data_IF_533906617358
#
_entry.id   IF_533906617358
#
_cell.length_a   1.000
_cell.length_b   1.000
_cell.length_c   1.000
_cell.angle_alpha   90.00
_cell.angle_beta   90.00
_cell.angle_gamma   90.00
#
_symmetry.space_group_name_H-M   'P 1'
#
loop_
_entity.id
_entity.type
_entity.pdbx_description
1 polymer ?
#
# COMPACT_ATOMS: atom_id res chain seq x y z
N UNK A 1 -15.10 -6.24 -10.63
CA UNK A 1 -13.66 -6.83 -10.76
C UNK A 1 -12.63 -6.00 -10.12
N UNK A 2 -12.42 -4.79 -9.67
CA UNK A 2 -11.73 -3.68 -9.38
C UNK A 2 -12.55 -3.24 -8.33
N UNK A 3 -13.95 -2.95 -8.00
CA UNK A 3 -14.46 -2.80 -7.15
C UNK A 3 -14.47 -4.37 -5.54
N UNK A 4 -14.40 -5.33 -6.19
CA UNK A 4 -14.39 -6.53 -5.20
C UNK A 4 -12.79 -6.93 -4.83
N UNK A 5 -12.07 -5.72 -5.37
CA UNK A 5 -10.55 -5.66 -4.73
C UNK A 5 -10.34 -5.23 -3.67
N UNK A 6 -11.66 -4.03 -3.17
CA UNK A 6 -11.42 -3.36 -2.24
C UNK A 6 -13.35 -4.09 -1.30
N UNK A 7 -14.13 -4.21 -1.69
CA UNK A 7 -15.49 -4.51 -0.64
C UNK A 7 -15.65 -6.09 0.17
N UNK A 8 -14.55 -6.76 -0.92
CA UNK A 8 -14.98 -8.10 -0.78
C UNK A 8 -13.27 -8.88 -0.22
N UNK A 9 -12.83 -8.06 0.92
CA UNK A 9 -11.40 -8.47 1.36
C UNK A 9 -11.64 -8.94 2.63
N UNK A 10 -10.85 -10.20 3.01
CA UNK A 10 -10.63 -10.65 4.72
C UNK A 10 -9.22 -9.27 5.25
N UNK A 11 -8.46 -9.43 4.53
CA UNK A 11 -7.44 -8.52 4.83
C UNK A 11 -7.36 -6.80 5.29
N UNK A 12 -7.35 -6.60 6.32
CA UNK A 12 -7.60 -5.08 6.89
C UNK A 12 -7.58 -3.91 6.23
N UNK A 13 -8.87 -3.38 6.04
CA UNK A 13 -8.99 -2.14 5.18
C UNK A 13 -7.67 -1.05 5.72
N UNK A 14 -6.93 -0.98 7.11
CA UNK A 14 -5.41 -0.21 6.96
C UNK A 14 -4.52 -0.46 6.34
N UNK A 15 -4.36 -1.84 6.10
CA UNK A 15 -3.42 -2.48 5.65
C UNK A 15 -3.74 -2.43 3.95
N UNK A 16 -4.91 -2.69 3.39
CA UNK A 16 -5.11 -2.10 2.00
C UNK A 16 -4.64 -0.65 1.67
N UNK A 17 -5.56 0.26 2.67
CA UNK A 17 -5.34 1.73 1.79
C UNK A 17 -3.83 2.58 2.58
N UNK A 18 -3.24 1.64 3.32
CA UNK A 18 -1.83 1.65 3.57
C UNK A 18 -0.78 1.68 2.32
N UNK A 19 -1.27 0.42 1.64
CA UNK A 19 -0.48 -0.05 0.63
C UNK A 19 -0.75 1.06 -0.56
N UNK A 20 -1.84 1.05 -0.72
CA UNK A 20 -2.85 2.11 -1.99
C UNK A 20 -2.12 3.83 -1.92
N UNK A 21 -1.94 4.09 -0.41
CA UNK A 21 -1.43 5.26 -0.28
C UNK A 21 0.22 5.30 -0.74
N UNK A 22 1.10 4.65 -0.08
CA UNK A 22 2.26 4.32 -0.45
C UNK A 22 2.68 3.85 -2.26
N UNK A 23 1.93 3.07 -2.68
CA UNK A 23 1.64 2.84 -4.41
C UNK A 23 1.47 4.55 -5.09
N UNK A 24 0.24 4.75 -4.91
CA UNK A 24 0.05 6.18 -4.89
C UNK A 24 1.36 7.05 -5.05
N UNK A 25 2.23 7.94 -3.65
CA UNK A 25 3.25 8.22 -3.57
C UNK A 25 4.50 8.01 -4.36
N UNK A 26 4.55 7.03 -4.02
CA UNK A 26 5.86 5.58 -4.95
C UNK A 26 5.66 6.26 -7.26
N UNK A 27 4.56 6.09 -7.31
CA UNK A 27 4.05 6.32 -8.54
C UNK A 27 3.82 7.79 -8.83
N UNK A 28 3.59 8.71 -7.68
CA UNK A 28 3.48 9.85 -8.43
C UNK A 28 1.69 10.28 -8.91
N UNK A 29 1.05 9.45 -8.12
CA UNK A 29 -0.81 9.17 -8.37
C UNK A 29 -1.23 10.21 -7.77
N UNK A 30 -1.05 11.59 -7.63
CA UNK A 30 -1.66 12.04 -6.73
C UNK A 30 -3.52 12.46 -6.30
N UNK A 31 -4.12 12.21 -7.37
CA UNK A 31 -5.26 12.10 -7.95
C UNK A 31 -5.93 10.69 -6.25
N UNK A 32 -5.32 9.52 -6.61
CA UNK A 32 -5.12 8.30 -6.01
C UNK A 32 -4.82 8.20 -4.71
N UNK A 33 -3.71 8.82 -4.41
CA UNK A 33 -3.50 9.60 -3.04
C UNK A 33 -4.40 10.13 -2.65
N UNK A 34 -5.17 11.32 -2.92
CA UNK A 34 -6.22 12.16 -2.25
C UNK A 34 -7.25 11.85 -1.80
N UNK A 35 -7.65 10.68 -2.61
CA UNK A 35 -8.68 9.82 -2.42
C UNK A 35 -9.07 8.70 -1.10
N UNK A 36 -7.89 8.24 -1.00
CA UNK A 36 -7.09 7.07 -0.45
C UNK A 36 -7.19 7.79 1.03
N UNK A 37 -6.29 9.04 1.05
CA UNK A 37 -5.82 9.21 2.60
C UNK A 37 -6.73 9.52 3.23
N UNK A 38 -8.05 9.90 3.14
CA UNK A 38 -9.25 9.97 3.96
C UNK A 38 -9.51 8.66 4.39
N UNK A 39 -9.87 7.48 3.82
CA UNK A 39 -9.70 6.12 4.12
C UNK A 39 -9.02 5.53 5.25
N UNK A 40 -7.46 5.74 4.72
CA UNK A 40 -6.61 4.90 5.31
C UNK A 40 -6.97 6.05 7.18
N UNK A 41 -7.05 7.19 6.95
CA UNK A 41 -7.53 7.70 8.23
C UNK A 41 -8.62 7.47 9.32
N UNK A 42 -9.47 7.04 8.22
CA UNK A 42 -10.91 6.54 8.62
C UNK A 42 -10.64 4.61 9.05
N UNK A 43 -9.77 4.02 9.00
CA UNK A 43 -9.50 3.21 9.47
C UNK A 43 -8.28 2.57 10.24
N UNK A 44 -7.82 3.97 10.85
CA UNK A 44 -7.50 3.85 12.45
C UNK A 44 -5.85 4.24 12.02
N UNK A 45 -5.28 5.21 10.88
CA UNK A 45 -3.83 5.09 10.97
C UNK A 45 -3.75 7.07 11.63
N UNK A 46 -2.82 6.83 12.17
CA UNK A 46 -2.64 7.90 13.27
C UNK A 46 -1.73 8.88 12.72
N UNK A 47 -2.17 10.69 13.17
CA UNK A 47 -1.16 11.14 12.87
C UNK A 47 0.23 11.35 12.27
N UNK A 48 1.03 10.21 12.89
CA UNK A 48 2.31 10.22 12.98
C UNK A 48 2.46 9.76 11.80
N UNK A 49 1.61 8.32 12.07
CA UNK A 49 1.57 7.50 10.40
C UNK A 49 1.23 7.90 9.36
N UNK A 50 0.86 8.90 9.03
CA UNK A 50 0.02 9.67 8.04
C UNK A 50 1.44 10.24 7.72
N UNK A 51 1.95 11.50 8.70
CA UNK A 51 3.18 12.49 8.54
C UNK A 51 4.38 11.45 7.74
N UNK A 52 4.54 10.15 8.04
CA UNK A 52 5.61 9.20 7.96
C UNK A 52 5.41 8.89 6.95
N UNK A 53 4.10 8.95 5.79
CA UNK A 53 3.99 8.06 4.23
C UNK A 53 4.95 9.01 3.35
N UNK A 54 4.97 10.03 3.18
CA UNK A 54 6.06 10.64 2.24
C UNK A 54 7.56 9.97 2.01
N UNK A 55 7.71 9.69 3.26
CA UNK A 55 9.36 9.40 3.32
C UNK A 55 9.49 7.58 3.38
N UNK A 56 8.46 7.08 3.63
CA UNK A 56 8.67 5.39 3.25
C UNK A 56 8.82 5.25 1.97
N UNK A 57 9.00 5.90 0.60
CA UNK A 57 10.02 5.24 -0.72
C UNK A 57 11.33 5.22 -0.27
N UNK A 58 12.12 5.63 0.70
CA UNK A 58 13.10 5.39 1.02
C UNK A 58 13.56 4.27 1.57
N UNK A 59 14.34 3.41 1.43
CA UNK A 59 14.77 2.22 2.40
C UNK A 59 15.30 2.30 3.65
N UNK A 60 15.56 3.38 4.19
CA UNK A 60 15.98 3.72 6.04
C UNK A 60 14.66 4.39 6.60
N UNK A 61 13.64 4.61 6.14
CA UNK A 61 12.64 5.60 6.54
C UNK A 61 12.57 4.88 7.89
N UNK A 62 11.94 5.52 9.20
CA UNK A 62 11.55 5.26 10.71
C UNK A 62 10.33 4.99 9.92
N UNK A 63 10.27 3.13 10.34
CA UNK A 63 9.29 2.79 10.52
C UNK A 63 8.76 2.24 11.86
N UNK A 64 9.00 2.78 13.04
CA UNK A 64 8.89 2.58 14.69
C UNK A 64 7.45 2.51 14.91
N UNK A 65 6.75 3.67 14.00
CA UNK A 65 5.17 4.06 14.51
C UNK A 65 4.60 3.06 14.06
N UNK A 66 4.92 2.53 12.86
CA UNK A 66 3.78 0.98 12.19
C UNK A 66 4.25 -0.08 12.89
N UNK A 67 3.02 -1.01 13.11
CA UNK A 67 3.65 -2.35 13.75
C UNK A 67 3.97 -3.62 12.56
N UNK A 68 4.08 -4.74 13.20
CA UNK A 68 4.88 -5.56 12.32
C UNK A 68 3.57 -6.07 11.22
N UNK A 69 2.84 -5.92 11.15
CA UNK A 69 1.98 -6.07 9.50
C UNK A 69 2.13 -5.13 8.91
N UNK A 70 1.54 -3.65 8.99
CA UNK A 70 2.01 -2.55 8.76
C UNK A 70 3.72 -2.45 8.10
N UNK A 71 4.29 -3.04 8.67
CA UNK A 71 5.91 -2.87 8.17
C UNK A 71 6.09 -3.95 7.08
N UNK A 72 5.57 -5.00 7.12
CA UNK A 72 5.79 -5.96 6.41
C UNK A 72 5.01 -5.54 4.91
N UNK A 73 3.55 -4.89 5.36
CA UNK A 73 2.73 -4.63 4.27
C UNK A 73 3.87 -3.15 3.47
N UNK A 74 4.50 -2.28 4.22
CA UNK A 74 5.24 -1.21 3.42
C UNK A 74 6.59 -1.91 2.81
N UNK A 75 7.37 -2.81 3.25
CA UNK A 75 7.92 -3.49 2.61
C UNK A 75 8.04 -4.48 1.22
N UNK A 76 6.73 -4.88 0.99
CA UNK A 76 5.99 -5.56 0.16
C UNK A 76 6.07 -4.59 -0.79
N UNK A 77 5.30 -3.46 -0.70
CA UNK A 77 4.54 -2.71 -1.18
C UNK A 77 5.79 -1.77 -2.13
N UNK A 78 6.95 -1.46 -1.40
CA UNK A 78 7.92 -0.62 -1.95
C UNK A 78 8.44 -1.56 -3.25
N UNK A 79 8.65 -2.50 -2.39
CA UNK A 79 9.48 -3.38 -4.11
C UNK A 79 8.55 -3.79 -4.87
N UNK A 80 7.50 -4.00 -4.59
CA UNK A 80 6.63 -4.50 -6.06
C UNK A 80 5.97 -3.19 -6.88
N UNK A 81 6.14 -1.94 -6.10
CA UNK A 81 5.97 -0.89 -7.42
C UNK A 81 7.46 -0.48 -7.82
N UNK A 82 8.46 -0.52 -7.04
CA UNK A 82 9.37 -0.17 -7.57
C UNK A 82 10.36 -0.99 -8.67
N UNK A 83 10.72 -2.14 -8.39
CA UNK A 83 11.10 -3.77 -8.45
C UNK A 83 10.23 -4.95 -9.14
N UNK A 84 8.84 -4.69 -9.13
CA UNK A 84 7.79 -5.73 -9.88
C UNK A 84 7.80 -6.68 -8.84
N UNK A 85 9.02 -7.50 -8.80
CA UNK A 85 8.76 -8.40 -7.74
C UNK A 85 9.40 -8.12 -6.26
N UNK A 86 8.98 -8.83 -5.27
CA UNK A 86 9.39 -8.73 -3.83
C UNK A 86 11.06 -9.43 -3.84
N UNK A 87 11.97 -9.22 -2.46
CA UNK A 87 12.97 -10.31 -2.51
C UNK A 87 12.82 -11.48 -1.83
N UNK A 88 12.91 -12.35 -1.71
CA UNK A 88 12.76 -13.59 -0.87
C UNK A 88 12.47 -13.42 0.38
N UNK A 89 13.13 -12.65 0.98
CA UNK A 89 13.37 -12.24 2.69
C UNK A 89 11.95 -11.51 3.12
N UNK A 90 12.14 -10.34 2.19
CA UNK A 90 10.44 -9.37 2.17
C UNK A 90 9.52 -10.26 2.11
N UNK A 91 9.45 -11.22 1.12
CA UNK A 91 8.32 -12.43 0.98
C UNK A 91 8.14 -12.84 2.26
N UNK A 92 9.11 -13.90 3.03
CA UNK A 92 9.57 -14.76 3.54
C UNK A 92 8.30 -13.66 5.31
N UNK A 93 8.83 -12.55 5.32
CA UNK A 93 8.26 -11.66 6.29
C UNK A 93 7.10 -11.43 6.42
N UNK A 94 6.78 -10.85 4.79
CA UNK A 94 5.25 -11.14 4.79
C UNK A 94 4.52 -12.52 5.37
N UNK A 95 4.64 -13.63 4.93
CA UNK A 95 4.24 -14.80 5.00
C UNK A 95 4.00 -15.00 6.79
N UNK A 96 5.32 -14.58 7.71
CA UNK A 96 5.05 -14.33 8.76
C UNK A 96 4.01 -13.28 9.48
N UNK A 97 4.19 -11.82 9.03
CA UNK A 97 3.53 -11.17 9.67
C UNK A 97 1.68 -11.61 9.25
N UNK A 98 1.67 -12.25 8.36
CA UNK A 98 0.38 -12.51 7.26
C UNK A 98 0.18 -14.07 7.72
N UNK A 99 -0.09 -14.71 8.69
CA UNK A 99 -0.05 -15.79 8.73
C UNK A 99 -1.34 -16.90 7.67
N UNK A 100 -2.06 -16.11 7.59
CA UNK A 100 -3.35 -16.73 6.72
C UNK A 100 -2.90 -16.22 4.99
N UNK A 101 -2.71 -17.25 4.43
CA UNK A 101 -2.11 -17.27 3.09
C UNK A 101 -3.26 -15.80 1.94
N UNK A 102 -4.67 -16.56 2.55
CA UNK A 102 -5.52 -15.77 1.60
C UNK A 102 -5.02 -13.53 1.72
N UNK A 103 -4.91 -13.20 3.19
CA UNK A 103 -4.48 -12.24 3.61
C UNK A 103 -3.18 -12.12 2.65
N UNK A 104 -2.22 -12.62 2.50
CA UNK A 104 -1.01 -12.85 1.34
C UNK A 104 -1.76 -12.56 -0.22
N UNK A 105 -2.16 -13.18 -0.52
CA UNK A 105 -2.85 -12.82 -2.39
C UNK A 105 -3.48 -11.73 -2.16
N UNK A 106 -4.46 -11.32 -1.07
CA UNK A 106 -5.22 -10.00 -1.36
C UNK A 106 -4.47 -9.40 -1.18
N UNK A 107 -3.50 -8.85 -0.68
CA UNK A 107 -2.49 -7.37 -0.20
C UNK A 107 -1.86 -7.53 -1.52
N UNK A 108 -1.32 -8.26 -1.99
CA UNK A 108 -0.32 -8.63 -3.61
C UNK A 108 -1.51 -8.55 -4.44
N UNK A 109 -3.00 -8.52 -4.72
CA UNK A 109 -3.49 -7.97 -5.49
C UNK A 109 -3.86 -7.06 -5.29
N UNK A 110 -4.36 -6.26 -4.03
CA UNK A 110 -4.58 -4.13 -3.74
C UNK A 110 -3.35 -3.79 -4.25
N UNK A 111 -2.01 -4.08 -3.97
CA UNK A 111 -1.08 -3.03 -4.18
C UNK A 111 -0.64 -3.51 -6.02
N UNK A 112 -0.70 -4.73 -6.82
CA UNK A 112 -0.85 -4.63 -8.16
C UNK A 112 -1.81 -4.19 -8.97
N UNK A 113 -3.43 -3.89 -8.44
CA UNK A 113 -4.41 -3.14 -8.68
C UNK A 113 -3.65 -1.81 -8.50
N UNK A 114 -3.36 -1.46 -7.59
CA UNK A 114 -3.01 0.37 -7.14
C UNK A 114 -2.13 0.76 -8.56
N UNK A 115 -0.87 -0.26 -8.53
CA UNK A 115 0.19 -0.19 -9.57
C UNK A 115 -0.31 0.13 -10.98
N UNK A 116 -1.53 -1.02 -11.52
CA UNK A 116 -2.06 -0.60 -12.81
C UNK A 116 -3.11 0.82 -12.83
N UNK A 117 -3.70 1.31 -12.21
CA UNK A 117 -4.29 2.47 -11.70
C UNK A 117 -3.70 3.67 -11.71
N UNK A 118 -2.93 3.66 -11.37
CA UNK A 118 -1.60 4.79 -11.19
C UNK A 118 -0.51 4.93 -12.50
N UNK A 119 -0.60 3.98 -13.12
CA UNK A 119 -0.05 4.17 -14.49
C UNK A 119 -1.42 4.69 -15.61
N UNK A 120 -2.73 4.45 -15.12
CA UNK A 120 -3.38 4.89 -15.76
C UNK A 120 -3.78 6.44 -15.69
N UNK A 121 -4.01 6.55 -14.00
CA UNK A 121 -4.08 7.92 -14.00
C UNK A 121 -3.11 9.11 -14.20
N UNK A 122 -1.56 8.42 -14.09
CA UNK A 122 -0.54 9.52 -14.65
C UNK A 122 -0.46 9.38 -15.86
N UNK A 123 -0.51 8.52 -16.71
CA UNK A 123 -0.39 8.60 -18.34
C UNK A 123 -1.49 9.28 -19.47
N UNK A 124 -2.83 9.54 -18.37
CA UNK A 124 -3.46 10.04 -19.29
C UNK A 124 -3.46 11.44 -18.50
N UNK A 125 -3.11 11.86 -17.25
CA UNK A 125 -3.19 13.29 -17.07
C UNK A 125 -4.33 13.63 -16.21
N UNK A 126 -4.87 12.45 -14.94
CA UNK A 126 -5.65 12.73 -14.20
C UNK A 126 -5.44 13.54 -13.00
N UNK A 127 -5.84 14.53 -12.24
CA UNK A 127 -5.34 15.64 -11.56
C UNK A 127 -6.57 15.58 -10.41
N UNK A 128 -6.21 15.87 -9.45
CA UNK A 128 -7.22 16.12 -8.34
C UNK A 128 -7.50 17.33 -8.65
N UNK A 129 -9.08 17.54 -8.32
CA UNK A 129 -9.94 18.75 -8.36
C UNK A 129 -8.88 20.18 -7.56
#
# INVERSE_FOLDING_TARGET
FLGSVREELDVSSKLCELAICLVAIINRADYEYMHHLPILIAAGASDLQVAALPSLINSGADVSMFNERERAVIALTREMSINVAPTEETFAEVKKALPDPQHVIEIVGVISTYNMVSRFLVTLGVEPE
#
